data_IF_470224582400
#
_entry.id   IF_470224582400
#
_cell.length_a   1.000
_cell.length_b   1.000
_cell.length_c   1.000
_cell.angle_alpha   90.00
_cell.angle_beta   90.00
_cell.angle_gamma   90.00
#
_symmetry.space_group_name_H-M   'P 1'
#
loop_
_entity.id
_entity.type
_entity.pdbx_description
1 polymer ?
#
# COMPACT_ATOMS: atom_id res chain seq x y z
N UNK A 1 -6.85 -1.25 28.07
CA UNK A 1 -7.93 -1.52 27.76
C UNK A 1 -8.25 -1.24 26.46
N UNK A 2 -9.65 -2.23 25.93
CA UNK A 2 -9.82 -2.06 24.21
C UNK A 2 -9.84 -0.48 23.72
N UNK A 3 -10.04 0.41 24.75
CA UNK A 3 -10.62 1.82 24.43
C UNK A 3 -9.12 2.57 23.96
N UNK A 4 -7.92 1.86 24.84
CA UNK A 4 -6.86 2.78 25.11
C UNK A 4 -6.43 3.24 23.78
N UNK A 5 -5.99 4.56 23.30
CA UNK A 5 -5.35 4.55 22.14
C UNK A 5 -4.25 4.19 21.80
N UNK A 6 -3.53 3.96 20.75
CA UNK A 6 -1.80 2.82 21.08
C UNK A 6 -1.64 2.91 19.97
N UNK A 7 -0.07 3.66 19.80
CA UNK A 7 0.26 3.66 18.55
C UNK A 7 0.21 2.11 17.61
N UNK A 8 -0.62 1.86 16.53
CA UNK A 8 -0.68 0.76 15.49
C UNK A 8 0.30 0.13 15.31
N UNK A 9 1.45 0.84 14.66
CA UNK A 9 2.79 0.26 13.79
C UNK A 9 1.61 -0.44 12.47
N UNK A 10 2.31 -1.32 11.78
CA UNK A 10 1.51 -1.41 10.93
C UNK A 10 0.19 -2.21 10.75
N UNK A 11 -0.48 -2.09 11.48
CA UNK A 11 -1.29 -2.52 11.86
C UNK A 11 -2.75 -1.77 11.46
N UNK A 12 -2.09 -0.77 10.98
CA UNK A 12 -3.12 0.87 10.31
C UNK A 12 -3.07 0.13 8.94
N UNK A 13 -3.00 -0.69 8.63
CA UNK A 13 -2.95 -1.16 7.36
C UNK A 13 -4.04 -1.51 7.11
N UNK A 14 -5.03 -2.59 7.65
CA UNK A 14 -6.58 -3.07 8.07
C UNK A 14 -7.50 -1.21 7.88
N UNK A 15 -7.13 -0.41 8.44
CA UNK A 15 -7.62 0.72 8.16
C UNK A 15 -7.72 1.28 6.91
N UNK A 16 -6.62 0.96 6.62
CA UNK A 16 -6.10 1.83 4.96
C UNK A 16 -7.18 0.75 3.77
N UNK A 17 -6.95 -0.13 4.27
CA UNK A 17 -7.58 -1.74 3.20
C UNK A 17 -9.11 -1.18 3.50
N UNK A 18 -9.40 -1.03 4.69
CA UNK A 18 -11.02 -1.20 4.97
C UNK A 18 -11.73 -0.05 3.74
N UNK A 19 -10.70 1.39 4.06
CA UNK A 19 -11.74 2.58 3.35
C UNK A 19 -11.25 2.34 1.56
N UNK A 20 -10.12 2.12 1.36
CA UNK A 20 -10.06 1.77 0.01
C UNK A 20 -10.77 0.49 -0.39
N UNK A 21 -10.93 -0.44 -0.19
CA UNK A 21 -12.28 -1.60 -0.77
C UNK A 21 -13.63 -0.86 -0.80
N UNK A 22 -14.07 0.05 0.36
CA UNK A 22 -15.02 0.85 0.31
C UNK A 22 -15.33 1.82 -0.65
N UNK A 23 -14.15 2.53 -0.97
CA UNK A 23 -14.07 3.95 -1.95
C UNK A 23 -13.71 3.27 -3.58
N UNK A 24 -13.09 2.13 -3.39
CA UNK A 24 -12.44 1.45 -5.31
C UNK A 24 -12.97 -0.07 -5.38
N UNK A 25 -13.39 -0.68 -4.27
CA UNK A 25 -13.75 -2.17 -4.53
C UNK A 25 -12.55 -2.94 -4.87
N UNK A 26 -12.50 -4.24 -4.98
CA UNK A 26 -11.29 -4.61 -5.01
C UNK A 26 -10.48 -4.95 -6.35
N UNK A 27 -11.67 -5.11 -7.71
CA UNK A 27 -10.88 -4.82 -8.76
C UNK A 27 -10.52 -3.67 -9.55
N UNK A 28 -10.60 -2.74 -8.77
CA UNK A 28 -10.12 -1.07 -9.50
C UNK A 28 -8.60 -1.41 -10.07
N UNK A 29 -8.66 -0.96 -11.06
CA UNK A 29 -7.25 -0.41 -11.33
C UNK A 29 -6.93 0.24 -11.64
N UNK A 30 -5.51 1.02 -11.22
CA UNK A 30 -5.01 2.25 -11.27
C UNK A 30 -4.26 2.39 -12.78
N UNK A 31 -4.65 3.42 -13.76
CA UNK A 31 -4.04 3.37 -14.93
C UNK A 31 -2.90 4.21 -15.20
N UNK A 32 -1.89 4.35 -15.40
CA UNK A 32 -0.78 4.99 -15.90
C UNK A 32 -0.56 5.46 -17.18
N UNK A 33 -0.34 6.45 -17.63
CA UNK A 33 -0.54 6.86 -19.16
C UNK A 33 0.88 7.63 -19.29
N UNK A 34 1.11 7.91 -20.50
CA UNK A 34 1.82 9.30 -21.35
C UNK A 34 1.13 9.90 -22.34
N UNK A 35 0.76 11.18 -22.28
CA UNK A 35 0.94 11.90 -23.07
C UNK A 35 1.53 12.41 -23.99
N UNK A 36 1.41 13.38 -25.39
CA UNK A 36 1.89 14.22 -26.15
C UNK A 36 2.27 15.56 -25.13
N UNK A 37 3.87 15.99 -25.23
CA UNK A 37 4.17 17.43 -24.92
C UNK A 37 3.81 18.39 -25.73
N UNK A 38 4.05 19.79 -24.78
CA UNK A 38 4.20 21.01 -25.79
C UNK A 38 4.46 21.50 -26.97
N UNK A 39 5.57 20.15 -27.25
CA UNK A 39 6.61 20.35 -28.50
C UNK A 39 6.94 19.21 -29.28
N UNK A 40 6.71 18.99 -30.29
CA UNK A 40 7.07 17.92 -31.10
C UNK A 40 8.58 17.09 -30.25
N UNK A 41 7.91 15.64 -30.39
CA UNK A 41 9.17 14.79 -29.85
C UNK A 41 8.85 15.02 -28.12
N UNK A 42 8.43 15.73 -27.47
CA UNK A 42 8.29 16.21 -25.90
C UNK A 42 7.19 14.84 -25.40
N UNK A 43 7.52 13.75 -24.27
CA UNK A 43 6.09 13.22 -23.92
C UNK A 43 6.27 13.65 -22.59
N UNK A 44 4.99 13.27 -21.91
CA UNK A 44 4.66 13.30 -20.50
C UNK A 44 4.44 12.26 -19.87
N UNK A 45 4.89 11.34 -18.96
CA UNK A 45 4.62 10.75 -18.31
C UNK A 45 3.98 11.24 -16.88
N UNK A 46 2.99 10.54 -16.79
CA UNK A 46 1.96 11.09 -15.86
C UNK A 46 1.50 9.96 -14.78
N UNK A 47 1.89 10.72 -13.31
CA UNK A 47 2.09 9.78 -12.61
C UNK A 47 0.11 9.67 -12.07
N UNK A 48 -0.09 8.15 -11.95
CA UNK A 48 -1.71 7.96 -11.17
C UNK A 48 -1.29 7.10 -10.00
N UNK A 49 -0.18 7.22 -9.03
CA UNK A 49 -0.24 6.74 -8.12
C UNK A 49 -0.23 5.38 -7.92
N UNK A 50 0.11 4.50 -8.79
CA UNK A 50 0.51 3.06 -9.01
C UNK A 50 2.03 2.92 -8.84
N UNK A 51 1.98 2.33 -7.33
CA UNK A 51 3.59 1.99 -7.03
C UNK A 51 4.03 0.70 -7.53
N UNK A 52 3.38 -0.21 -8.17
CA UNK A 52 3.36 -1.63 -8.76
C UNK A 52 3.75 -1.39 -10.62
N UNK A 53 3.85 -0.57 -10.84
CA UNK A 53 5.18 -0.28 -12.42
C UNK A 53 6.12 -0.71 -12.18
N UNK A 54 6.42 -1.54 -13.39
CA UNK A 54 7.79 -2.19 -13.18
C UNK A 54 8.68 -1.59 -14.36
N UNK A 55 9.94 -1.31 -13.67
CA UNK A 55 10.99 -1.52 -14.35
C UNK A 55 11.88 -2.64 -14.97
N UNK A 56 11.53 -3.89 -15.14
CA UNK A 56 11.52 -5.24 -15.30
C UNK A 56 10.62 -5.52 -16.08
N UNK A 57 10.78 -6.55 -17.35
CA UNK A 57 10.08 -7.50 -17.70
C UNK A 57 9.71 -8.36 -16.59
N UNK A 58 10.02 -8.80 -16.08
CA UNK A 58 9.75 -9.73 -14.56
C UNK A 58 9.09 -8.41 -13.45
N UNK A 59 7.71 -8.67 -13.05
CA UNK A 59 7.30 -7.53 -12.30
C UNK A 59 7.81 -8.04 -10.64
N UNK A 60 8.15 -6.95 -9.94
CA UNK A 60 8.60 -7.36 -8.41
C UNK A 60 7.34 -7.71 -7.67
N UNK A 61 5.93 -6.86 -8.23
CA UNK A 61 5.06 -7.52 -7.88
C UNK A 61 4.57 -7.81 -8.33
N UNK A 62 3.25 -9.05 -8.29
CA UNK A 62 2.61 -9.21 -8.69
C UNK A 62 1.64 -9.05 -10.02
N UNK A 63 1.89 -9.11 -11.27
CA UNK A 63 1.27 -8.73 -12.43
C UNK A 63 1.02 -7.07 -12.40
N UNK A 64 2.31 -6.71 -12.25
CA UNK A 64 2.55 -5.00 -12.26
C UNK A 64 2.88 -4.89 -13.65
N UNK A 65 2.34 -3.64 -13.91
CA UNK A 65 1.99 -3.23 -15.58
C UNK A 65 3.77 -2.87 -16.17
N UNK A 66 4.26 -3.44 -17.15
CA UNK A 66 5.56 -3.05 -17.63
C UNK A 66 5.82 -1.47 -18.51
N UNK A 67 6.94 -0.71 -17.35
CA UNK A 67 7.23 0.33 -18.55
C UNK A 67 7.33 0.09 -19.49
N UNK A 68 8.30 -0.71 -19.74
CA UNK A 68 8.56 -1.03 -21.32
C UNK A 68 7.68 -1.19 -22.46
N UNK A 69 5.96 -1.96 -21.70
CA UNK A 69 5.48 -2.07 -22.32
C UNK A 69 5.23 -0.47 -23.11
N UNK A 70 4.60 0.05 -21.73
CA UNK A 70 4.37 1.82 -21.80
C UNK A 70 5.31 2.50 -22.82
N UNK A 71 6.38 1.79 -22.98
CA UNK A 71 7.54 3.28 -24.08
C UNK A 71 6.99 2.51 -25.37
N UNK A 72 6.70 1.31 -25.36
CA UNK A 72 6.73 0.82 -27.03
C UNK A 72 5.22 1.21 -27.31
N UNK A 73 4.16 1.33 -26.67
CA UNK A 73 2.81 2.01 -26.86
C UNK A 73 3.27 3.76 -27.42
N UNK A 74 4.02 4.27 -26.89
CA UNK A 74 4.47 5.10 -26.92
C UNK A 74 5.19 5.77 -28.64
N UNK A 75 5.84 4.83 -28.41
CA UNK A 75 6.89 4.46 -29.77
C UNK A 75 5.90 4.39 -31.14
N UNK A 76 5.33 3.05 -30.80
CA UNK A 76 4.04 3.12 -31.79
C UNK A 76 2.81 4.05 -32.08
N UNK A 77 2.53 5.33 -31.29
CA UNK A 77 1.33 6.35 -31.09
C UNK A 77 2.45 7.31 -32.05
N UNK A 78 3.51 7.67 -31.55
CA UNK A 78 4.66 8.70 -32.54
C UNK A 78 4.70 8.45 -34.21
N UNK A 79 4.97 7.53 -34.38
CA UNK A 79 5.01 6.85 -35.71
C UNK A 79 6.84 7.27 -35.76
N UNK A 80 6.80 8.10 -37.09
CA UNK A 80 8.17 8.62 -37.48
C UNK A 80 8.80 9.62 -36.82
N UNK A 81 8.06 10.24 -35.43
CA UNK A 81 8.62 11.03 -34.89
C UNK A 81 9.11 10.33 -33.30
N UNK A 82 10.65 10.92 -33.39
CA UNK A 82 11.23 10.36 -32.25
C UNK A 82 11.36 11.26 -31.01
N UNK A 83 11.05 10.67 -29.89
CA UNK A 83 10.88 10.94 -28.41
C UNK A 83 12.18 11.85 -28.29
N UNK A 84 12.39 12.77 -27.62
CA UNK A 84 13.59 14.09 -27.38
C UNK A 84 13.43 14.21 -26.38
N UNK A 85 12.46 14.40 -25.29
CA UNK A 85 12.21 14.43 -23.71
C UNK A 85 11.30 14.15 -23.05
N UNK A 86 11.64 13.90 -22.03
CA UNK A 86 10.35 13.07 -21.06
C UNK A 86 10.11 14.73 -19.44
N UNK A 87 8.99 14.62 -19.73
CA UNK A 87 8.39 15.33 -18.80
C UNK A 87 7.45 14.74 -17.17
N UNK A 88 7.68 14.75 -16.45
CA UNK A 88 7.77 14.04 -15.25
C UNK A 88 7.00 14.76 -14.76
N UNK A 89 5.38 14.33 -14.64
CA UNK A 89 4.34 14.68 -13.89
C UNK A 89 3.48 14.19 -12.33
N UNK A 90 4.21 14.79 -11.72
CA UNK A 90 3.45 14.41 -10.05
C UNK A 90 2.76 14.94 -9.24
N UNK A 91 2.20 15.90 -10.21
CA UNK A 91 1.05 17.18 -9.33
C UNK A 91 -0.10 16.01 -8.57
N UNK A 92 -0.52 15.12 -9.39
CA UNK A 92 -1.55 14.18 -8.57
C UNK A 92 -1.40 14.08 -6.88
N UNK A 93 0.05 14.11 -7.07
CA UNK A 93 0.26 13.83 -4.96
C UNK A 93 0.86 15.27 -4.78
N UNK A 94 -0.09 16.52 -4.48
CA UNK A 94 0.59 17.65 -3.92
C UNK A 94 1.34 17.25 -2.14
N UNK A 95 1.62 19.05 -2.10
CA UNK A 95 2.42 18.71 -0.49
C UNK A 95 3.89 18.16 -0.29
N UNK A 96 3.94 17.76 1.19
CA UNK A 96 5.45 16.90 1.29
C UNK A 96 5.38 15.73 0.90
N UNK A 97 6.66 14.68 0.49
CA UNK A 97 6.74 13.55 0.26
C UNK A 97 7.12 12.83 0.82
N UNK A 98 7.30 13.57 2.16
CA UNK A 98 7.48 13.04 3.58
C UNK A 98 6.42 12.84 4.37
N UNK A 99 6.02 11.78 4.86
CA UNK A 99 5.12 11.61 5.82
C UNK A 99 5.23 12.51 7.53
N UNK A 100 4.03 12.75 8.12
CA UNK A 100 4.18 13.14 9.57
C UNK A 100 5.21 12.63 10.37
N UNK A 101 6.32 13.18 10.83
CA UNK A 101 7.04 12.89 11.95
C UNK A 101 8.05 11.53 11.70
N UNK A 102 7.95 11.23 10.12
CA UNK A 102 8.90 10.12 9.31
C UNK A 102 9.91 10.96 9.57
N UNK A 103 11.16 10.09 9.91
CA UNK A 103 12.21 10.65 10.04
C UNK A 103 13.34 10.32 8.38
N UNK A 104 14.63 11.24 9.06
CA UNK A 104 15.04 10.76 7.54
C UNK A 104 15.84 9.47 7.29
N UNK A 105 16.43 8.52 8.32
CA UNK A 105 16.78 7.42 8.25
C UNK A 105 15.21 6.59 8.02
N UNK A 106 14.49 7.04 7.74
CA UNK A 106 12.96 5.78 7.91
C UNK A 106 12.74 5.76 6.04
N UNK A 107 13.12 7.23 5.78
CA UNK A 107 12.91 7.25 4.02
C UNK A 107 13.89 7.24 3.16
N UNK A 108 15.36 6.83 3.86
CA UNK A 108 16.70 6.29 3.60
C UNK A 108 16.71 4.71 3.21
N UNK A 109 15.63 4.06 4.26
CA UNK A 109 15.99 2.83 4.91
C UNK A 109 15.24 1.74 3.28
N UNK A 110 15.88 0.68 4.11
CA UNK A 110 15.04 -0.08 3.04
C UNK A 110 13.41 -0.33 2.94
N UNK A 111 12.62 0.34 3.56
CA UNK A 111 11.22 -0.06 3.64
C UNK A 111 10.63 0.89 3.32
N UNK A 112 11.08 1.80 2.86
CA UNK A 112 10.11 3.30 2.57
C UNK A 112 10.78 4.01 1.79
N UNK A 113 10.80 4.91 1.20
CA UNK A 113 11.24 6.24 0.60
C UNK A 113 9.65 7.28 0.17
N UNK A 114 10.42 8.48 -0.44
CA UNK A 114 9.48 9.66 -0.48
C UNK A 114 8.33 9.18 -1.23
N UNK A 115 7.31 9.60 -1.07
CA UNK A 115 6.05 9.19 -1.85
C UNK A 115 5.69 10.25 -3.00
N UNK A 116 6.01 9.83 -4.03
CA UNK A 116 5.19 10.93 -5.34
C UNK A 116 4.47 10.21 -6.58
N UNK A 117 3.71 10.90 -6.99
CA UNK A 117 2.74 10.24 -7.70
C UNK A 117 3.26 8.87 -8.47
N UNK A 118 4.53 9.13 -8.87
CA UNK A 118 4.98 8.39 -10.19
C UNK A 118 6.73 7.96 -9.32
N UNK A 119 6.34 6.43 -9.73
CA UNK A 119 7.35 5.39 -8.84
C UNK A 119 7.08 4.30 -9.73
N UNK A 120 8.61 3.26 -9.77
CA UNK A 120 8.62 1.79 -10.03
C UNK A 120 8.90 0.87 -8.81
N UNK A 121 8.22 0.01 -9.09
CA UNK A 121 8.61 -0.92 -8.09
C UNK A 121 8.77 -1.01 -6.71
N UNK A 122 7.82 0.05 -6.31
CA UNK A 122 7.18 0.69 -4.70
C UNK A 122 8.98 1.94 -4.46
N UNK A 123 10.13 2.28 -5.42
CA UNK A 123 10.47 2.75 -5.29
C UNK A 123 12.04 2.18 -5.37
N UNK A 124 12.21 0.70 -5.65
CA UNK A 124 13.13 0.17 -5.57
C UNK A 124 14.01 0.63 -6.09
N UNK A 125 15.36 0.16 -6.08
CA UNK A 125 16.57 0.37 -7.14
C UNK A 125 16.84 -1.05 -7.97
N UNK A 126 16.97 -1.79 -7.26
CA UNK A 126 16.99 -3.24 -7.74
C UNK A 126 15.50 -4.03 -8.07
N UNK A 127 14.84 -4.22 -9.15
CA UNK A 127 13.63 -4.67 -9.34
C UNK A 127 13.59 -6.28 -8.79
N UNK A 128 14.58 -6.61 -8.86
CA UNK A 128 14.37 -8.39 -8.50
C UNK A 128 14.26 -8.64 -7.28
N UNK A 129 14.52 -7.70 -6.34
CA UNK A 129 14.48 -7.62 -5.07
C UNK A 129 13.18 -7.34 -4.45
N UNK A 130 12.56 -8.22 -3.65
CA UNK A 130 10.90 -8.72 -3.32
C UNK A 130 10.76 -8.65 -1.65
N UNK A 131 11.61 -8.00 -1.29
CA UNK A 131 11.69 -7.67 0.27
C UNK A 131 12.14 -6.32 0.84
N UNK A 132 12.79 -5.90 1.85
CA UNK A 132 13.87 -4.70 2.20
C UNK A 132 14.68 -4.51 1.70
N UNK A 133 14.70 -3.61 0.35
CA UNK A 133 15.47 -3.24 -0.26
C UNK A 133 16.07 -1.56 -0.53
N UNK A 134 17.27 -1.71 -1.08
CA UNK A 134 17.93 0.49 -0.93
C UNK A 134 16.37 0.61 -2.30
N UNK A 135 16.11 1.79 -2.25
CA UNK A 135 15.18 2.40 -2.60
C UNK A 135 15.83 3.64 -3.53
N UNK A 136 15.04 4.11 -4.47
CA UNK A 136 15.64 5.68 -4.79
C UNK A 136 15.28 6.67 -3.83
N UNK A 137 16.09 7.73 -3.57
CA UNK A 137 15.83 9.05 -2.46
C UNK A 137 14.41 9.99 -2.99
N UNK A 138 14.45 9.70 -4.83
CA UNK A 138 13.65 10.31 -5.57
C UNK A 138 13.12 9.31 -6.55
N UNK A 139 12.25 8.69 -6.83
CA UNK A 139 11.29 7.27 -6.98
C UNK A 139 10.79 7.93 -8.37
N UNK A 140 10.23 9.24 -8.34
CA UNK A 140 9.96 9.50 -9.40
C UNK A 140 11.03 10.11 -10.81
N UNK A 141 12.15 10.42 -10.25
CA UNK A 141 13.48 11.01 -10.76
C UNK A 141 13.50 9.38 -11.65
N UNK A 142 14.11 8.25 -10.62
CA UNK A 142 14.01 6.64 -10.40
C UNK A 142 13.26 6.09 -11.52
N UNK A 143 11.88 6.56 -11.28
CA UNK A 143 11.09 5.84 -12.96
C UNK A 143 10.81 6.66 -14.51
N UNK A 144 11.56 7.71 -14.17
CA UNK A 144 11.97 8.64 -14.80
C UNK A 144 12.74 8.50 -16.26
N UNK A 145 14.26 8.03 -15.27
CA UNK A 145 15.31 7.54 -16.13
C UNK A 145 15.20 5.86 -16.08
N UNK A 146 14.27 4.78 -15.88
CA UNK A 146 13.94 3.92 -16.41
C UNK A 146 13.21 3.93 -17.77
N UNK A 147 11.76 4.97 -17.96
CA UNK A 147 11.35 5.30 -18.95
C UNK A 147 12.14 6.12 -20.27
N UNK A 148 13.46 6.24 -19.83
CA UNK A 148 14.40 7.37 -20.86
C UNK A 148 14.93 6.26 -21.13
N UNK A 149 15.37 4.90 -20.73
CA UNK A 149 16.44 3.90 -20.94
C UNK A 149 15.10 3.44 -22.05
N UNK A 150 13.98 3.17 -21.96
CA UNK A 150 13.39 2.24 -22.67
C UNK A 150 12.93 2.75 -24.04
N UNK A 151 13.00 4.23 -23.53
CA UNK A 151 12.52 4.79 -25.26
C UNK A 151 13.81 5.37 -26.05
N UNK A 152 15.10 5.08 -25.05
CA UNK A 152 16.45 5.44 -26.10
C UNK A 152 17.07 6.36 -25.93
N UNK A 153 16.49 7.17 -24.80
CA UNK A 153 17.31 8.33 -24.42
C UNK A 153 18.01 8.50 -23.18
N UNK A 154 18.79 9.58 -23.16
CA UNK A 154 19.78 9.77 -21.78
C UNK A 154 18.82 10.07 -20.97
N UNK A 155 19.17 9.88 -19.36
CA UNK A 155 18.75 10.14 -18.29
C UNK A 155 18.57 12.21 -18.09
N UNK A 156 19.47 12.45 -18.78
CA UNK A 156 19.57 14.20 -19.40
C UNK A 156 18.06 14.62 -19.75
N UNK A 157 17.38 13.52 -20.78
CA UNK A 157 16.12 14.53 -21.44
C UNK A 157 15.04 14.29 -20.16
N UNK A 158 14.80 13.81 -19.41
CA UNK A 158 14.25 13.89 -18.19
C UNK A 158 13.79 15.13 -17.34
N UNK A 159 13.06 16.12 -17.30
CA UNK A 159 12.45 17.15 -16.80
C UNK A 159 11.47 17.22 -16.38
N UNK A 160 11.04 17.73 -14.78
CA UNK A 160 9.79 17.82 -13.64
C UNK A 160 9.16 18.55 -14.82
N UNK A 161 7.60 18.23 -14.92
CA UNK A 161 6.83 19.41 -15.09
C UNK A 161 5.09 18.81 -14.95
N UNK A 162 4.37 19.73 -15.89
CA UNK A 162 2.93 19.26 -16.05
C UNK A 162 2.37 18.71 -17.16
N UNK A 163 1.07 17.84 -17.19
CA UNK A 163 0.86 17.11 -18.48
C UNK A 163 0.08 18.29 -18.90
N UNK A 164 -0.06 18.67 -20.40
CA UNK A 164 -0.96 19.60 -21.23
C UNK A 164 -2.52 19.44 -21.03
N UNK A 165 -3.36 19.88 -20.88
CA UNK A 165 -4.48 19.62 -21.08
C UNK A 165 -5.42 18.75 -21.83
N UNK A 166 -6.08 17.76 -21.52
CA UNK A 166 -6.35 16.33 -22.47
C UNK A 166 -7.66 17.26 -23.36
N UNK A 167 -6.95 16.62 -24.74
CA UNK A 167 -7.70 17.27 -26.09
C UNK A 167 -8.84 16.71 -26.56
N UNK A 168 -9.50 17.29 -27.47
CA UNK A 168 -11.06 16.51 -27.42
C UNK A 168 -10.95 15.42 -28.01
N UNK A 169 -11.57 14.25 -27.56
CA UNK A 169 -11.67 12.78 -28.65
C UNK A 169 -11.30 12.83 -29.57
N UNK A 170 -10.57 11.52 -30.68
CA UNK A 170 -9.57 11.24 -31.84
C UNK A 170 -9.10 12.15 -32.45
N UNK A 171 -8.29 13.56 -31.39
CA UNK A 171 -7.09 14.07 -31.33
C UNK A 171 -5.79 13.44 -32.12
N UNK A 172 -4.80 13.97 -33.10
CA UNK A 172 -3.76 13.56 -33.60
C UNK A 172 -2.79 13.16 -32.68
N UNK A 173 -2.37 12.27 -32.81
CA UNK A 173 -1.16 11.48 -31.25
C UNK A 173 -0.07 12.67 -31.05
N UNK A 174 0.20 13.73 -32.34
CA UNK A 174 1.26 14.91 -31.97
C UNK A 174 0.27 16.03 -31.32
N UNK A 175 -1.23 15.80 -30.77
CA UNK A 175 -1.85 16.90 -29.99
C UNK A 175 -0.97 17.23 -28.20
N UNK A 176 -0.71 18.12 -28.25
CA UNK A 176 -0.40 18.17 -26.74
C UNK A 176 -1.35 17.74 -26.11
N UNK A 177 -1.23 17.00 -24.96
CA UNK A 177 -2.07 16.19 -24.02
C UNK A 177 -2.54 14.80 -24.14
N UNK A 178 -2.82 14.87 -26.10
CA UNK A 178 -3.23 13.72 -26.58
C UNK A 178 -2.65 11.91 -25.76
N UNK A 179 -3.35 10.89 -25.89
CA UNK A 179 -2.72 10.05 -24.81
C UNK A 179 -1.89 8.81 -25.79
N UNK A 180 -0.91 8.70 -25.73
CA UNK A 180 0.30 7.90 -26.11
C UNK A 180 0.31 6.53 -25.89
N UNK A 181 0.22 5.87 -24.72
CA UNK A 181 0.12 4.68 -24.09
C UNK A 181 -0.79 4.76 -22.76
N UNK A 182 -0.77 3.42 -22.59
CA UNK A 182 -1.41 3.48 -21.00
C UNK A 182 -1.20 2.26 -20.36
N UNK A 183 -0.81 2.06 -19.54
CA UNK A 183 -0.90 0.43 -18.65
C UNK A 183 -2.13 0.48 -17.52
N UNK A 184 -2.24 -0.85 -16.90
CA UNK A 184 -3.06 -0.72 -15.60
C UNK A 184 -1.78 -1.69 -14.99
N UNK A 185 -2.55 -1.44 -13.11
CA UNK A 185 -2.21 -2.24 -12.49
C UNK A 185 -2.66 -3.07 -12.24
N UNK A 186 -2.67 -4.62 -11.56
CA UNK A 186 -3.50 -5.37 -11.08
C UNK A 186 -4.64 -5.24 -9.93
N UNK A 187 -5.34 -5.67 -9.99
CA UNK A 187 -6.71 -4.99 -9.49
C UNK A 187 -6.31 -5.24 -7.75
N UNK A 188 -6.83 -4.34 -7.34
CA UNK A 188 -6.28 -3.22 -5.71
C UNK A 188 -6.26 -4.87 -5.21
N UNK A 189 -7.22 -5.88 -5.24
CA UNK A 189 -7.10 -7.16 -4.41
C UNK A 189 -5.33 -7.52 -4.58
N UNK A 190 -5.04 -7.75 -5.45
CA UNK A 190 -3.82 -8.11 -5.83
C UNK A 190 -2.28 -7.19 -4.99
N UNK A 191 -2.53 -5.87 -5.17
CA UNK A 191 -1.78 -5.00 -4.34
C UNK A 191 -1.99 -5.21 -2.87
N UNK A 192 -3.61 -5.23 -2.34
CA UNK A 192 -3.71 -5.42 -0.64
C UNK A 192 -3.09 -6.97 -0.21
N UNK A 193 -3.57 -8.24 -1.22
CA UNK A 193 -3.00 -9.27 -0.49
C UNK A 193 -1.40 -8.70 -0.95
N UNK A 194 -0.47 -8.22 -1.28
CA UNK A 194 1.06 -8.22 -1.38
C UNK A 194 1.35 -7.21 -0.40
N UNK A 195 0.78 -6.20 -0.08
CA UNK A 195 0.54 -4.71 1.08
C UNK A 195 0.51 -5.58 2.31
N UNK A 196 -0.35 -6.35 2.74
CA UNK A 196 -1.09 -6.91 3.88
C UNK A 196 0.13 -8.41 4.33
N UNK A 197 0.44 -8.94 3.08
CA UNK A 197 1.25 -10.70 3.57
C UNK A 197 2.84 -9.59 3.81
N UNK A 198 3.26 -9.44 3.01
CA UNK A 198 4.74 -8.00 3.20
C UNK A 198 4.83 -7.22 4.37
N UNK A 199 3.47 -6.64 4.39
CA UNK A 199 3.88 -5.43 5.19
C UNK A 199 4.34 -4.03 4.63
N UNK A 200 4.08 -4.17 3.07
CA UNK A 200 4.44 -2.89 2.63
C UNK A 200 3.68 -1.64 2.97
N UNK A 201 4.91 -0.56 2.90
CA UNK A 201 4.84 0.76 3.23
C UNK A 201 4.08 1.07 2.02
N UNK A 202 5.03 1.61 0.99
CA UNK A 202 4.79 1.87 0.03
C UNK A 202 3.91 2.01 -0.94
N UNK A 203 3.36 0.57 -1.00
CA UNK A 203 1.47 0.19 -1.18
C UNK A 203 0.47 0.71 -0.35
N UNK A 204 0.96 0.65 1.04
CA UNK A 204 0.01 1.22 2.19
C UNK A 204 -0.40 2.62 1.87
N UNK A 205 0.53 3.85 1.72
CA UNK A 205 0.60 5.33 1.39
C UNK A 205 0.35 5.29 0.21
N UNK A 206 0.08 4.58 -1.12
CA UNK A 206 -0.30 5.07 -2.42
C UNK A 206 -2.01 4.50 -2.17
N UNK A 207 -2.26 3.73 -1.33
CA UNK A 207 -3.60 3.08 -0.95
C UNK A 207 -4.27 4.10 -0.14
N UNK A 208 -3.66 4.85 0.83
CA UNK A 208 -4.45 6.04 1.49
C UNK A 208 -4.40 7.31 0.43
N UNK A 209 -3.40 7.36 -0.67
CA UNK A 209 -4.19 8.34 -1.41
C UNK A 209 -5.16 8.07 -2.36
N UNK A 210 -5.21 6.55 -2.70
CA UNK A 210 -6.24 6.25 -3.73
C UNK A 210 -7.82 6.68 -2.98
N UNK A 211 -7.81 6.32 -1.65
CA UNK A 211 -8.67 6.61 -0.88
C UNK A 211 -9.42 8.36 -1.17
N UNK A 212 -8.47 9.34 -1.08
CA UNK A 212 -8.00 10.53 -1.26
C UNK A 212 -8.83 10.82 -2.83
N UNK A 213 -8.25 10.53 -3.60
CA UNK A 213 -8.55 10.69 -4.84
C UNK A 213 -10.02 10.17 -5.73
N UNK A 214 -10.33 8.69 -4.73
CA UNK A 214 -11.69 8.81 -5.09
C UNK A 214 -13.24 9.27 -4.14
N UNK A 215 -12.37 9.91 -3.62
CA UNK A 215 -13.20 10.82 -2.84
C UNK A 215 -13.59 12.33 -2.91
N UNK A 216 -12.33 12.75 -3.23
CA UNK A 216 -12.46 14.68 -4.10
C UNK A 216 -11.44 14.90 -3.13
N UNK A 217 -10.48 14.32 -2.40
CA UNK A 217 -9.92 15.17 -1.37
C UNK A 217 -8.40 14.69 -2.02
N UNK A 218 -7.47 16.38 -1.43
CA UNK A 218 -6.39 16.45 -2.15
C UNK A 218 -4.90 14.52 -1.60
N UNK A 219 -4.73 14.54 -2.52
CA UNK A 219 -4.31 13.04 -2.26
C UNK A 219 -2.55 13.22 -1.67
N UNK A 220 -2.54 14.20 -0.69
CA UNK A 220 -1.32 14.53 0.28
C UNK A 220 -1.30 13.54 1.32
N UNK A 221 -0.99 13.49 2.51
CA UNK A 221 -0.61 12.96 3.13
C UNK A 221 -1.79 13.32 4.52
N UNK A 222 -2.30 14.70 4.41
CA UNK A 222 -2.87 14.90 5.24
C UNK A 222 -4.63 14.59 4.68
N UNK A 223 -4.62 15.27 3.03
CA UNK A 223 -6.11 14.78 2.82
C UNK A 223 -6.23 13.23 2.52
N UNK A 224 -5.53 12.78 2.69
CA UNK A 224 -5.29 10.96 2.43
C UNK A 224 -5.85 10.61 4.08
N UNK A 225 -4.87 11.17 4.71
CA UNK A 225 -5.90 10.85 6.70
C UNK A 225 -7.24 11.30 6.92
N UNK A 226 -7.57 11.97 5.76
CA UNK A 226 -8.56 12.81 6.26
C UNK A 226 -9.89 12.28 5.17
N UNK A 227 -9.41 11.67 4.31
CA UNK A 227 -10.18 10.65 3.46
C UNK A 227 -10.35 9.43 4.21
N UNK A 228 -9.31 8.91 4.51
CA UNK A 228 -9.80 7.41 5.11
C UNK A 228 -10.50 7.77 6.27
N UNK A 229 -9.97 8.41 7.29
CA UNK A 229 -10.96 8.78 8.71
C UNK A 229 -12.33 9.28 7.88
N UNK A 230 -12.86 10.07 7.07
CA UNK A 230 -13.94 10.04 6.30
C UNK A 230 -14.87 8.73 6.43
N UNK A 231 -13.86 8.17 5.52
CA UNK A 231 -14.87 6.74 4.91
C UNK A 231 -15.50 5.63 5.80
N UNK A 232 -13.88 5.73 7.17
CA UNK A 232 -14.38 4.49 8.26
C UNK A 232 -15.64 5.41 9.24
N UNK A 233 -15.44 6.51 9.42
CA UNK A 233 -16.86 6.75 9.87
C UNK A 233 -17.93 6.30 9.03
N UNK A 234 -17.80 7.08 7.83
CA UNK A 234 -19.21 6.41 7.26
C UNK A 234 -19.78 5.15 7.29
N UNK A 235 -18.43 4.28 7.92
CA UNK A 235 -19.25 2.57 7.60
C UNK A 235 -19.12 2.81 8.86
N UNK A 236 -19.29 3.96 9.71
CA UNK A 236 -19.59 3.59 11.44
C UNK A 236 -18.64 3.05 12.32
N UNK A 237 -17.46 2.67 11.98
CA UNK A 237 -16.55 2.44 12.79
C UNK A 237 -16.44 3.26 13.87
N UNK A 238 -15.76 2.48 15.26
CA UNK A 238 -15.84 3.48 16.45
C UNK A 238 -14.75 4.33 16.43
N UNK A 239 -15.02 5.10 16.39
CA UNK A 239 -13.40 6.43 16.01
C UNK A 239 -12.84 7.27 17.21
N UNK A 240 -13.77 6.98 18.42
CA UNK A 240 -12.90 7.87 20.08
C UNK A 240 -11.67 7.10 20.00
N UNK A 241 -10.62 7.74 19.86
CA UNK A 241 -9.40 7.74 20.56
C UNK A 241 -8.35 7.14 19.11
N UNK A 242 -9.24 7.24 17.86
CA UNK A 242 -8.84 6.75 16.77
C UNK A 242 -7.83 8.26 15.99
N UNK A 243 -6.61 8.58 15.47
CA UNK A 243 -6.04 9.54 15.48
C UNK A 243 -5.10 8.79 13.81
N UNK A 244 -5.43 9.44 12.55
CA UNK A 244 -4.79 8.83 11.56
C UNK A 244 -4.34 9.83 10.88
N UNK A 245 -2.74 10.15 10.59
CA UNK A 245 -2.06 10.94 10.31
C UNK A 245 -0.81 10.36 8.46
N UNK A 246 -0.71 9.17 8.63
CA UNK A 246 -0.55 8.35 7.29
C UNK A 246 -1.38 6.83 7.06
N UNK A 247 -1.17 6.17 5.95
CA UNK A 247 -1.44 5.27 5.43
C UNK A 247 -0.82 3.80 5.89
N UNK A 248 0.68 3.78 6.66
CA UNK A 248 1.06 2.82 6.75
C UNK A 248 1.25 1.94 8.19
N UNK A 249 1.20 3.11 9.17
CA UNK A 249 1.57 3.05 10.44
C UNK A 249 3.37 3.13 11.15
N UNK A 250 4.09 3.78 10.11
CA UNK A 250 5.28 4.23 10.47
C UNK A 250 5.15 5.20 11.24
N UNK A 251 4.13 6.27 11.04
CA UNK A 251 4.03 7.58 11.93
C UNK A 251 4.08 7.38 13.50
N UNK A 252 4.46 7.57 14.25
CA UNK A 252 4.42 7.78 15.61
C UNK A 252 3.29 8.43 15.98
N UNK A 253 2.69 9.21 15.54
CA UNK A 253 1.40 9.95 15.70
C UNK A 253 0.37 9.38 15.34
N UNK A 254 0.16 7.87 14.43
CA UNK A 254 -0.69 7.36 14.99
C UNK A 254 -1.88 6.85 16.11
N UNK A 255 -2.78 6.95 16.18
CA UNK A 255 -3.41 6.31 17.20
C UNK A 255 -4.65 5.59 16.45
N UNK A 256 -4.59 4.12 17.17
CA UNK A 256 -5.80 2.95 16.91
C UNK A 256 -5.92 2.56 18.52
N UNK A 257 -7.10 1.93 18.45
CA UNK A 257 -7.52 1.36 19.56
C UNK A 257 -7.52 -0.14 19.58
N UNK A 258 -7.61 -1.01 20.37
CA UNK A 258 -8.22 -2.54 20.06
C UNK A 258 -9.40 -2.47 19.44
N UNK A 259 -10.67 -1.74 20.02
CA UNK A 259 -12.40 -1.74 19.82
C UNK A 259 -11.83 -1.48 18.39
N UNK A 260 -11.48 -0.56 17.89
CA UNK A 260 -11.25 0.03 16.50
C UNK A 260 -10.83 -1.12 15.38
N UNK A 261 -9.68 -1.73 15.93
CA UNK A 261 -9.57 -2.79 15.06
C UNK A 261 -9.80 -4.46 14.63
N UNK A 262 -10.74 -4.32 16.21
CA UNK A 262 -11.81 -5.58 16.16
C UNK A 262 -12.94 -5.48 15.07
N UNK A 263 -13.70 -4.05 15.37
CA UNK A 263 -14.95 -3.69 14.70
C UNK A 263 -14.71 -3.52 12.96
N UNK A 264 -12.91 -2.83 12.84
CA UNK A 264 -12.61 -3.73 11.34
C UNK A 264 -12.84 -4.67 10.90
N UNK A 265 -11.86 -5.81 11.53
CA UNK A 265 -11.84 -7.11 11.13
C UNK A 265 -13.46 -7.58 11.35
N UNK A 266 -14.41 -7.19 12.44
CA UNK A 266 -16.06 -8.16 12.39
C UNK A 266 -16.80 -7.27 11.04
N UNK A 267 -16.33 -6.03 10.76
CA UNK A 267 -17.16 -5.52 9.74
C UNK A 267 -16.84 -6.08 8.55
N UNK A 268 -15.69 -6.62 7.97
CA UNK A 268 -15.01 -6.98 6.66
C UNK A 268 -15.13 -8.59 6.58
N UNK A 269 -15.33 -9.05 7.85
CA UNK A 269 -15.69 -10.48 8.03
C UNK A 269 -17.29 -10.48 7.84
N UNK A 270 -18.30 -9.81 8.41
CA UNK A 270 -19.37 -9.83 7.90
C UNK A 270 -19.92 -10.48 6.81
N UNK A 271 -20.58 -11.84 6.35
CA UNK A 271 -21.27 -12.39 5.12
C UNK A 271 -22.01 -11.63 4.38
N UNK A 272 -22.76 -10.06 4.93
CA UNK A 272 -23.54 -8.69 4.26
C UNK A 272 -22.36 -8.50 3.33
N UNK A 273 -20.75 -8.34 3.82
CA UNK A 273 -20.12 -7.40 2.75
C UNK A 273 -19.06 -8.42 2.25
N UNK A 274 -19.79 -8.93 1.09
CA UNK A 274 -18.47 -9.37 0.58
C UNK A 274 -17.31 -9.28 0.32
N UNK A 275 -17.28 -7.80 -0.51
CA UNK A 275 -16.41 -7.08 -1.29
C UNK A 275 -14.89 -7.01 -0.19
N UNK A 276 -15.18 -6.64 1.23
CA UNK A 276 -14.11 -6.52 2.14
C UNK A 276 -13.61 -7.94 2.60
N UNK A 277 -13.98 -9.18 2.23
CA UNK A 277 -13.57 -10.54 2.36
C UNK A 277 -11.97 -10.28 1.36
N UNK A 278 -12.31 -9.30 0.75
CA UNK A 278 -10.59 -9.48 -0.20
C UNK A 278 -9.32 -9.04 0.89
N UNK A 279 -9.63 -8.57 2.05
CA UNK A 279 -8.68 -8.19 2.81
C UNK A 279 -7.87 -9.43 3.82
N UNK A 280 -8.59 -10.42 3.50
CA UNK A 280 -8.41 -11.87 4.73
C UNK A 280 -7.35 -12.60 3.62
N UNK A 281 -7.60 -12.12 2.35
CA UNK A 281 -6.24 -13.01 1.07
C UNK A 281 -4.66 -12.73 1.46
N UNK A 282 -4.74 -11.53 1.76
CA UNK A 282 -3.05 -10.75 2.17
C UNK A 282 -2.94 -11.25 3.55
N UNK A 283 -3.76 -12.16 4.95
CA UNK A 283 -3.66 -12.13 5.66
C UNK A 283 -2.30 -12.76 5.94
N UNK A 284 -1.03 -12.71 6.79
CA UNK A 284 0.17 -13.73 6.96
C UNK A 284 -0.16 -14.99 7.91
N UNK A 285 0.07 -15.85 7.28
CA UNK A 285 -0.13 -17.43 8.62
C UNK A 285 1.05 -17.76 9.42
N UNK A 286 0.57 -18.17 10.66
CA UNK A 286 1.07 -17.94 11.53
C UNK A 286 1.97 -19.57 11.28
N UNK A 287 3.66 -19.41 11.72
CA UNK A 287 4.24 -20.45 11.28
C UNK A 287 4.48 -20.50 9.45
N UNK A 288 3.75 -20.47 8.54
CA UNK A 288 3.92 -20.36 7.77
C UNK A 288 4.34 -19.39 6.26
N UNK A 289 3.37 -18.06 6.61
CA UNK A 289 3.47 -17.09 5.15
C UNK A 289 3.63 -15.74 5.87
N UNK A 290 4.08 -14.99 4.48
CA UNK A 290 4.55 -13.95 5.29
C UNK A 290 5.10 -13.46 6.49
N UNK A 291 4.63 -11.82 7.03
CA UNK A 291 5.91 -11.82 8.59
C UNK A 291 5.24 -12.43 9.72
N UNK A 292 4.48 -13.77 9.09
CA UNK A 292 4.57 -14.89 10.33
C UNK A 292 5.05 -15.85 10.13
N UNK A 293 5.83 -15.54 8.63
CA UNK A 293 6.22 -17.17 8.41
C UNK A 293 7.50 -18.04 9.29
N UNK A 294 8.16 -16.78 10.42
CA UNK A 294 9.14 -17.33 11.38
C UNK A 294 8.60 -17.34 12.73
N UNK A 295 7.41 -17.00 12.73
CA UNK A 295 6.63 -17.04 14.16
C UNK A 295 6.04 -18.12 14.58
N UNK A 296 5.63 -18.52 16.17
CA UNK A 296 4.53 -19.61 16.18
C UNK A 296 5.52 -20.92 16.06
N UNK A 297 6.64 -21.03 16.53
CA UNK A 297 7.92 -22.05 15.64
C UNK A 297 8.49 -22.55 17.25
N UNK A 298 8.00 -22.16 18.39
CA UNK A 298 8.41 -22.64 19.22
C UNK A 298 7.27 -23.76 20.16
N UNK A 299 7.68 -24.39 21.14
CA UNK A 299 7.19 -25.75 22.02
C UNK A 299 5.74 -25.02 22.53
N UNK A 300 6.02 -23.75 22.99
CA UNK A 300 4.62 -22.89 23.92
C UNK A 300 3.67 -22.14 22.90
N UNK A 301 3.99 -22.27 21.10
CA UNK A 301 3.15 -21.45 20.55
C UNK A 301 3.16 -22.09 19.15
N UNK A 302 3.38 -23.60 19.24
CA UNK A 302 3.35 -24.28 17.73
C UNK A 302 1.85 -24.67 17.63
N UNK A 303 1.12 -24.95 18.39
CA UNK A 303 -0.44 -24.84 17.79
C UNK A 303 -1.01 -23.98 17.61
N UNK A 304 -0.60 -22.94 17.32
CA UNK A 304 -1.04 -21.56 16.83
C UNK A 304 -0.58 -21.70 14.98
N UNK A 305 0.36 -22.29 14.90
CA UNK A 305 0.87 -22.45 13.46
C UNK A 305 -0.20 -22.28 12.95
N UNK A 306 -0.83 -22.61 11.67
CA UNK A 306 -1.22 -22.47 10.42
C UNK A 306 -2.85 -22.27 11.21
N UNK A 307 -3.55 -21.85 12.44
CA UNK A 307 -4.63 -21.39 12.86
C UNK A 307 -5.01 -20.02 13.31
N UNK A 308 -3.56 -19.13 13.33
CA UNK A 308 -3.73 -17.95 13.24
C UNK A 308 -3.39 -17.23 12.03
N UNK A 309 -3.91 -16.22 11.22
CA UNK A 309 -4.02 -15.49 10.47
C UNK A 309 -3.81 -13.88 10.21
N UNK A 310 -2.89 -12.98 10.67
CA UNK A 310 -2.93 -11.70 12.06
C UNK A 310 -2.07 -10.88 10.89
N UNK A 311 -2.51 -9.24 10.62
CA UNK A 311 -1.36 -8.55 10.08
C UNK A 311 -0.44 -8.17 11.13
N UNK A 312 0.49 -7.87 11.23
CA UNK A 312 1.76 -7.69 12.07
C UNK A 312 1.96 -6.27 12.13
N UNK A 313 2.31 -5.70 12.98
CA UNK A 313 2.98 -4.34 13.18
C UNK A 313 4.10 -4.09 14.33
N UNK A 314 5.36 -3.70 13.73
CA UNK A 314 6.07 -3.46 14.28
C UNK A 314 6.98 -2.02 14.37
N UNK A 315 7.26 -1.02 15.29
CA UNK A 315 8.11 0.25 15.56
C UNK A 315 9.08 -0.35 16.64
N UNK A 316 10.12 0.74 16.87
CA UNK A 316 10.57 0.90 18.34
C UNK A 316 9.09 1.21 19.47
N UNK A 317 10.03 0.35 20.48
CA UNK A 317 8.86 0.12 21.15
C UNK A 317 7.71 -0.06 20.65
N UNK A 318 7.18 -0.75 20.06
CA UNK A 318 5.56 -0.98 19.41
C UNK A 318 6.15 -2.45 18.75
N UNK A 319 4.89 -3.39 19.10
CA UNK A 319 4.34 -4.31 18.44
C UNK A 319 2.80 -4.47 18.57
N UNK A 320 2.12 -5.41 17.41
CA UNK A 320 1.05 -5.34 17.50
C UNK A 320 0.27 -6.63 16.80
N UNK A 321 -0.79 -7.09 16.53
CA UNK A 321 -0.99 -8.53 16.17
C UNK A 321 -2.66 -8.20 16.02
N UNK A 322 -3.45 -8.50 14.69
CA UNK A 322 -4.52 -8.13 14.84
C UNK A 322 -5.29 -9.15 13.51
N UNK A 323 -6.06 -10.10 13.80
CA UNK A 323 -6.43 -11.26 12.87
C UNK A 323 -7.66 -11.68 13.72
N UNK A 324 -7.54 -12.97 13.04
CA UNK A 324 -8.26 -14.32 13.40
C UNK A 324 -7.53 -15.27 13.92
N UNK A 325 -8.08 -16.27 15.02
CA UNK A 325 -7.59 -17.60 15.26
C UNK A 325 -8.41 -18.89 15.37
N UNK A 326 -8.26 -19.40 15.03
CA UNK A 326 -9.21 -20.68 15.40
C UNK A 326 -8.78 -21.48 16.47
N UNK A 327 -9.76 -20.93 17.42
CA UNK A 327 -10.10 -22.25 18.81
C UNK A 327 -10.38 -23.62 19.17
N UNK A 328 -9.76 -24.15 20.02
CA UNK A 328 -9.82 -25.61 20.12
C UNK A 328 -11.08 -26.32 19.64
N UNK A 329 -12.24 -25.53 19.97
CA UNK A 329 -13.55 -25.98 19.09
C UNK A 329 -14.08 -25.89 17.70
N UNK A 330 -13.03 -25.24 17.04
CA UNK A 330 -12.53 -24.73 15.62
C UNK A 330 -14.02 -23.55 14.78
N UNK A 331 -14.34 -22.24 16.46
CA UNK A 331 -14.55 -21.07 15.84
C UNK A 331 -13.22 -20.19 15.72
N UNK A 332 -13.86 -19.41 14.36
CA UNK A 332 -12.65 -18.35 14.42
C UNK A 332 -13.50 -16.99 15.41
N UNK A 333 -12.05 -16.51 16.38
CA UNK A 333 -11.99 -15.62 16.85
C UNK A 333 -11.42 -14.11 16.31
N UNK A 334 -11.62 -13.10 16.59
CA UNK A 334 -10.98 -11.88 16.22
C UNK A 334 -9.70 -11.94 17.77
N UNK A 335 -8.36 -11.71 17.69
CA UNK A 335 -7.72 -11.16 18.15
C UNK A 335 -7.19 -9.81 17.89
N UNK A 336 -6.90 -8.98 18.89
CA UNK A 336 -5.98 -7.60 18.29
C UNK A 336 -5.25 -7.70 19.92
N UNK A 337 -4.20 -7.50 19.76
CA UNK A 337 -2.93 -6.66 20.64
C UNK A 337 -2.16 -5.85 20.07
N UNK A 338 -2.31 -4.84 21.07
CA UNK A 338 -1.49 -3.43 20.38
C UNK A 338 -0.45 -3.51 22.02
N UNK A 339 0.80 -3.86 21.54
CA UNK A 339 1.74 -3.32 22.68
C UNK A 339 2.55 -2.37 22.38
N UNK A 340 2.28 -1.30 23.13
CA UNK A 340 3.22 0.23 22.95
C UNK A 340 4.41 0.14 24.28
N UNK A 341 5.48 1.49 24.11
CA UNK A 341 6.63 1.64 25.02
C UNK A 341 6.90 0.17 25.94
N UNK A 342 7.67 -0.78 24.82
CA UNK A 342 7.70 -2.05 25.20
C UNK A 342 8.79 -2.35 23.98
N UNK A 343 10.16 -2.91 24.24
CA UNK A 343 11.44 -3.63 23.31
C UNK A 343 10.51 -4.73 22.51
N UNK A 344 10.05 -4.83 21.06
CA UNK A 344 9.62 -5.76 20.40
C UNK A 344 10.39 -7.04 20.53
N UNK A 345 11.78 -6.77 20.84
CA UNK A 345 12.41 -8.54 21.71
C UNK A 345 11.47 -9.44 22.86
N UNK A 346 10.85 -8.74 23.30
CA UNK A 346 10.23 -8.97 24.92
C UNK A 346 8.48 -8.92 24.39
N UNK A 347 8.06 -8.06 23.65
CA UNK A 347 6.65 -7.60 23.08
C UNK A 347 6.44 -9.17 22.21
N UNK A 348 6.80 -9.51 20.78
CA UNK A 348 7.05 -10.37 20.18
C UNK A 348 6.45 -11.84 20.53
N UNK A 349 6.96 -12.36 21.21
CA UNK A 349 7.27 -13.85 21.70
C UNK A 349 5.63 -13.44 23.05
N UNK A 350 5.82 -12.46 23.84
CA UNK A 350 4.49 -12.54 24.37
C UNK A 350 3.18 -12.91 23.77
N UNK A 351 3.04 -11.64 22.79
CA UNK A 351 1.93 -11.56 21.40
C UNK A 351 1.85 -12.97 21.44
N UNK A 352 3.09 -13.67 20.74
CA UNK A 352 2.35 -15.15 20.46
C UNK A 352 2.05 -16.24 21.19
N UNK A 353 2.51 -16.25 22.61
CA UNK A 353 1.90 -16.73 23.68
C UNK A 353 0.68 -16.24 23.86
N UNK A 354 0.08 -15.16 23.80
CA UNK A 354 -1.58 -14.97 23.62
C UNK A 354 -1.92 -15.38 22.70
N UNK A 355 -1.83 -15.49 21.71
CA UNK A 355 -2.38 -15.67 20.44
C UNK A 355 -2.44 -17.67 20.27
N UNK A 356 -1.28 -18.32 20.86
CA UNK A 356 -1.01 -19.54 21.41
C UNK A 356 -2.28 -19.96 22.53
N UNK A 357 -2.49 -18.76 23.70
CA UNK A 357 -3.02 -19.56 25.05
C UNK A 357 -4.70 -19.26 23.96
N UNK A 358 -5.25 -18.27 23.39
CA UNK A 358 -6.35 -18.02 22.58
C UNK A 358 -6.94 -19.43 21.58
N UNK A 359 -5.88 -20.09 21.31
CA UNK A 359 -6.04 -20.97 20.20
C UNK A 359 -6.15 -22.48 21.24
N UNK A 360 -5.70 -22.61 21.95
CA UNK A 360 -5.61 -23.80 23.21
C UNK A 360 -7.08 -23.22 23.95
N UNK A 361 -7.43 -22.09 24.03
CA UNK A 361 -9.16 -21.60 24.74
C UNK A 361 -10.06 -22.93 24.32
N UNK A 362 -10.70 -23.66 24.57
CA UNK A 362 -12.07 -23.84 24.22
C UNK A 362 -12.78 -23.24 24.80
N UNK A 363 -12.78 -22.13 24.58
CA UNK A 363 -14.08 -20.85 25.07
C UNK A 363 -15.56 -20.86 24.52
N UNK A 364 -16.01 -22.72 24.01
CA UNK A 364 -17.70 -22.31 23.48
C UNK A 364 -17.93 -21.80 24.90
N UNK A 365 -19.63 -21.12 24.53
CA UNK A 365 -20.44 -21.50 25.76
C UNK A 365 -20.83 -22.75 26.21
N UNK A 366 -21.15 -23.31 27.26
CA UNK A 366 -21.20 -24.48 27.85
C UNK A 366 -22.69 -24.71 26.86
N UNK A 367 -22.70 -26.07 26.35
CA UNK A 367 -23.63 -26.44 25.40
C UNK A 367 -25.02 -26.27 26.47
N UNK A 368 -25.89 -25.63 26.08
CA UNK A 368 -27.12 -25.10 27.07
C UNK A 368 -28.24 -26.43 26.74
#
# INVERSE_FOLDING_TARGET
GATSPTTPASTMKLATTLAVLATRGPNYRITTHVVAGSVPGQVVLVGAGDPTLSASSTPNYPEGPSMASLADQVKRALGPVKPTQIVLDTSLFPGPSMGPRWEVPDVESTYLTRVYALTTDGGRIDPSNIGDAPRYRDSATGAGAVFAKDLGLPASAVISGTAPATPPAGSAATTPGAVLGSVQSAPLVRIIETMLANSDNMLAEFMARQVAIATGYPASFAGAAAAVTSELTKLGMPMQGVHIVDGSGISHLDRLTPEFLTAVLAYASNPAHPTFHAMFTGFPVAGYSGTLANRFRTKDTFDAAGMLRAKTGTLNFTSSLAGFVVDASGRPLILVVLADKTAWTGARPAIDKIGAAVRACGCGSPAG
#
